data_IF_413108547703
#
_entry.id   IF_413108547703
#
_cell.length_a   1.000
_cell.length_b   1.000
_cell.length_c   1.000
_cell.angle_alpha   90.00
_cell.angle_beta   90.00
_cell.angle_gamma   90.00
#
_symmetry.space_group_name_H-M   'P 1'
#
loop_
_entity.id
_entity.type
_entity.pdbx_description
1 polymer ?
#
# COMPACT_ATOMS: atom_id res chain seq x y z
N UNK A 1 45.14 -41.82 22.98
CA UNK A 1 43.60 -42.51 23.96
C UNK A 1 42.35 -40.99 24.00
N UNK A 2 41.63 -41.34 22.54
CA UNK A 2 40.40 -40.75 22.87
C UNK A 2 40.16 -39.44 22.88
N UNK A 3 39.24 -39.02 21.73
CA UNK A 3 38.76 -39.09 20.92
C UNK A 3 37.68 -37.83 20.07
N UNK A 4 38.33 -37.19 19.00
CA UNK A 4 37.41 -37.17 17.73
C UNK A 4 36.49 -36.42 18.20
N UNK A 5 35.69 -35.03 17.11
CA UNK A 5 34.45 -34.54 17.33
C UNK A 5 33.29 -34.77 16.69
N UNK A 6 32.39 -34.43 17.99
CA UNK A 6 30.97 -34.50 17.43
C UNK A 6 30.45 -33.68 16.53
N UNK A 7 30.99 -33.53 15.29
CA UNK A 7 30.45 -33.51 13.83
C UNK A 7 30.43 -33.83 12.97
N UNK A 8 29.41 -34.65 11.86
CA UNK A 8 28.49 -35.60 11.70
C UNK A 8 28.35 -36.82 11.93
N UNK A 9 27.01 -36.46 12.01
CA UNK A 9 25.98 -37.83 11.88
C UNK A 9 24.89 -37.42 11.75
N UNK A 10 23.78 -36.89 11.28
CA UNK A 10 22.49 -36.64 10.88
C UNK A 10 22.14 -36.20 9.40
N UNK A 11 22.64 -36.50 8.80
CA UNK A 11 22.56 -36.25 7.16
C UNK A 11 22.45 -37.62 6.32
N UNK A 12 21.36 -38.14 6.58
CA UNK A 12 21.23 -39.66 6.24
C UNK A 12 19.54 -39.70 6.12
N UNK A 13 18.77 -39.24 5.29
CA UNK A 13 17.80 -40.31 4.25
C UNK A 13 17.44 -39.66 3.38
N UNK A 14 18.28 -38.67 2.50
CA UNK A 14 17.89 -38.67 1.10
C UNK A 14 18.59 -40.13 0.16
N UNK A 15 17.30 -40.41 -0.17
CA UNK A 15 17.44 -41.80 -0.85
C UNK A 15 16.87 -42.58 -1.80
N UNK A 16 15.76 -42.74 -2.01
CA UNK A 16 14.76 -43.38 -2.82
C UNK A 16 14.45 -43.46 -4.07
N UNK A 17 14.93 -44.14 -5.27
CA UNK A 17 15.18 -44.82 -6.12
C UNK A 17 14.60 -43.58 -7.09
N UNK A 18 15.42 -43.71 -8.01
CA UNK A 18 15.28 -44.03 -9.52
C UNK A 18 15.32 -45.21 -9.88
N UNK A 19 13.99 -45.61 -10.15
CA UNK A 19 13.76 -47.24 -10.78
C UNK A 19 12.31 -47.61 -11.05
N UNK A 20 11.63 -46.77 -11.92
CA UNK A 20 10.03 -47.90 -12.61
C UNK A 20 9.79 -46.72 -12.87
N UNK A 21 10.01 -46.53 -14.38
CA UNK A 21 9.34 -46.14 -15.63
C UNK A 21 9.10 -47.76 -16.48
N UNK A 22 7.30 -48.09 -15.72
CA UNK A 22 6.55 -48.76 -16.59
C UNK A 22 5.53 -48.47 -17.38
N UNK A 23 5.29 -48.67 -18.60
CA UNK A 23 4.52 -47.84 -19.66
C UNK A 23 2.80 -47.76 -19.22
N UNK A 24 2.86 -46.75 -18.62
CA UNK A 24 0.84 -46.46 -18.77
C UNK A 24 0.32 -45.48 -19.58
N UNK A 25 -0.36 -46.64 -20.12
CA UNK A 25 -1.59 -45.96 -21.59
C UNK A 25 -2.00 -44.54 -21.29
N UNK A 26 -1.97 -43.74 -22.48
CA UNK A 26 -2.84 -42.53 -21.99
C UNK A 26 -4.30 -43.04 -22.25
N UNK A 27 -4.69 -42.93 -20.80
CA UNK A 27 -6.28 -43.12 -20.59
C UNK A 27 -6.41 -41.72 -20.78
N UNK A 28 -7.29 -41.41 -21.65
CA UNK A 28 -8.02 -40.03 -22.29
C UNK A 28 -8.94 -39.60 -21.45
N UNK A 29 -8.61 -38.60 -20.61
CA UNK A 29 -9.24 -38.14 -19.72
C UNK A 29 -10.72 -37.20 -20.04
N UNK A 30 -12.00 -37.95 -20.31
CA UNK A 30 -12.68 -36.78 -21.13
C UNK A 30 -13.42 -35.91 -19.58
N UNK A 31 -12.36 -34.94 -19.15
CA UNK A 31 -13.73 -34.17 -18.46
C UNK A 31 -13.95 -33.20 -19.10
N UNK A 32 -15.54 -32.82 -19.17
CA UNK A 32 -16.28 -31.89 -19.16
C UNK A 32 -15.90 -30.54 -18.60
N UNK A 33 -15.91 -29.64 -18.48
CA UNK A 33 -15.53 -28.00 -18.34
C UNK A 33 -16.57 -27.91 -17.12
N UNK A 34 -16.06 -27.57 -15.69
CA UNK A 34 -17.20 -26.80 -15.25
C UNK A 34 -18.10 -25.77 -15.52
N UNK A 35 -19.27 -25.39 -15.21
CA UNK A 35 -19.62 -24.42 -15.91
C UNK A 35 -19.90 -23.10 -15.03
N UNK A 36 -19.32 -21.71 -15.62
CA UNK A 36 -18.77 -20.53 -15.05
C UNK A 36 -19.94 -20.20 -14.02
N UNK A 37 -19.24 -20.11 -12.59
CA UNK A 37 -20.45 -19.46 -11.50
C UNK A 37 -20.38 -18.06 -12.46
N UNK A 38 -21.61 -17.49 -12.40
CA UNK A 38 -21.86 -16.00 -12.02
C UNK A 38 -21.16 -15.35 -11.32
N UNK A 39 -20.09 -14.06 -11.68
CA UNK A 39 -19.03 -13.11 -10.84
C UNK A 39 -20.31 -12.39 -10.45
N UNK A 40 -20.30 -12.37 -9.22
CA UNK A 40 -21.07 -11.09 -8.31
C UNK A 40 -20.71 -9.92 -8.49
N UNK A 41 -20.61 -8.74 -8.42
CA UNK A 41 -20.63 -7.40 -9.19
C UNK A 41 -19.63 -7.09 -7.79
N UNK A 42 -18.75 -6.29 -8.25
CA UNK A 42 -17.96 -5.87 -7.08
C UNK A 42 -17.84 -4.40 -6.64
N UNK A 43 -17.88 -4.00 -5.54
CA UNK A 43 -18.95 -2.55 -5.22
C UNK A 43 -17.92 -1.88 -5.89
N UNK A 44 -18.66 -0.48 -6.12
CA UNK A 44 -17.49 0.23 -6.84
C UNK A 44 -16.43 0.93 -6.03
N UNK A 45 -14.91 1.23 -6.26
CA UNK A 45 -14.31 1.58 -5.22
C UNK A 45 -14.61 3.07 -4.89
N UNK A 46 -14.92 3.60 -3.64
CA UNK A 46 -14.43 5.33 -3.75
C UNK A 46 -12.99 5.69 -5.08
N UNK A 47 -13.43 6.92 -5.73
CA UNK A 47 -12.56 7.65 -6.33
C UNK A 47 -11.18 8.22 -5.77
N UNK A 48 -10.04 7.83 -5.92
CA UNK A 48 -9.01 7.99 -5.20
C UNK A 48 -8.70 9.72 -5.20
N UNK A 49 -8.67 10.94 -3.79
CA UNK A 49 -8.49 12.08 -3.92
C UNK A 49 -7.12 12.35 -4.87
N UNK A 50 -7.37 13.25 -5.72
CA UNK A 50 -6.52 13.68 -7.18
C UNK A 50 -5.40 14.89 -6.05
N UNK A 51 -3.88 14.34 -5.98
CA UNK A 51 -3.40 15.76 -5.42
C UNK A 51 -2.76 16.69 -6.70
N UNK A 52 -3.02 17.79 -6.36
CA UNK A 52 -2.52 18.93 -7.58
C UNK A 52 -1.45 19.48 -6.36
N UNK A 53 -0.28 19.64 -7.64
CA UNK A 53 0.87 19.94 -6.68
C UNK A 53 1.20 21.36 -7.25
N UNK A 54 0.05 22.12 -7.99
CA UNK A 54 0.30 23.08 -8.67
C UNK A 54 -0.77 23.65 -9.09
N UNK A 55 -1.25 25.35 -8.61
CA UNK A 55 -2.00 26.13 -8.94
C UNK A 55 -3.12 25.88 -9.95
N UNK A 56 -1.76 25.90 -11.14
CA UNK A 56 -2.18 26.01 -12.47
C UNK A 56 -3.03 25.01 -13.09
N UNK A 57 -3.09 23.58 -12.62
CA UNK A 57 -3.91 22.65 -12.82
C UNK A 57 -5.64 23.17 -12.91
N UNK A 58 -5.92 23.79 -12.16
CA UNK A 58 -7.62 23.91 -11.29
C UNK A 58 -7.22 25.63 -12.10
N UNK A 59 -6.78 25.94 -12.93
CA UNK A 59 -6.61 27.15 -13.87
C UNK A 59 -8.38 26.52 -14.99
N UNK A 60 -9.18 27.33 -14.95
CA UNK A 60 -9.96 26.75 -15.98
C UNK A 60 -11.22 25.75 -15.77
N UNK A 61 -10.85 25.46 -14.31
CA UNK A 61 -11.68 23.87 -13.95
C UNK A 61 -12.64 24.85 -12.72
N UNK A 62 -13.89 24.55 -13.16
CA UNK A 62 -14.55 24.77 -11.98
C UNK A 62 -14.58 24.11 -10.36
N UNK A 63 -14.25 24.65 -9.12
CA UNK A 63 -13.92 23.93 -8.04
C UNK A 63 -14.62 24.61 -7.13
N UNK A 64 -15.17 23.76 -5.90
CA UNK A 64 -16.02 24.17 -5.03
C UNK A 64 -14.55 24.04 -3.59
N UNK A 65 -14.06 25.94 -2.41
CA UNK A 65 -12.93 24.78 -2.01
C UNK A 65 -14.00 24.14 -0.58
N UNK A 66 -13.53 23.44 0.20
CA UNK A 66 -14.04 22.90 1.31
C UNK A 66 -13.42 22.88 2.13
N UNK A 67 -12.33 23.69 2.20
CA UNK A 67 -11.77 23.68 3.51
C UNK A 67 -9.89 23.71 3.53
N UNK A 68 -9.29 23.95 4.62
CA UNK A 68 -7.49 23.36 4.67
C UNK A 68 -7.75 22.51 5.67
N UNK A 69 -6.78 21.52 4.85
CA UNK A 69 -6.93 19.69 5.72
C UNK A 69 -5.09 19.89 5.71
N UNK A 70 -4.91 19.06 6.82
CA UNK A 70 -3.80 18.74 7.58
C UNK A 70 -3.69 17.27 7.39
N UNK A 71 -2.31 17.07 7.17
CA UNK A 71 -1.82 14.96 7.04
C UNK A 71 -0.21 15.46 7.72
N UNK A 72 -0.28 14.21 8.66
CA UNK A 72 1.06 14.43 9.38
C UNK A 72 1.45 12.58 10.13
N UNK A 73 2.77 12.81 9.66
CA UNK A 73 3.31 11.08 10.44
C UNK A 73 4.54 11.79 11.21
N UNK A 74 4.04 11.30 12.86
CA UNK A 74 4.35 11.79 13.66
C UNK A 74 5.33 10.37 14.75
N UNK A 75 6.72 10.73 14.62
CA UNK A 75 8.08 10.01 15.37
C UNK A 75 7.85 10.28 16.74
N UNK A 76 6.84 9.72 17.58
CA UNK A 76 7.15 9.88 18.91
C UNK A 76 8.71 9.67 19.75
N UNK A 77 9.26 8.72 19.26
CA UNK A 77 10.20 8.34 19.59
C UNK A 77 11.54 8.29 19.14
N UNK A 78 12.85 8.22 19.48
CA UNK A 78 13.67 7.84 18.19
C UNK A 78 13.78 6.15 17.79
N UNK A 79 13.51 5.67 18.90
CA UNK A 79 13.02 4.19 18.92
C UNK A 79 12.03 3.94 17.37
N UNK A 80 10.90 4.72 17.30
CA UNK A 80 9.82 4.60 16.01
C UNK A 80 10.80 5.01 15.14
N UNK A 81 9.70 4.43 13.81
CA UNK A 81 9.69 4.72 12.44
C UNK A 81 10.38 6.16 12.32
N UNK A 82 11.09 6.98 11.27
CA UNK A 82 11.15 8.22 10.89
C UNK A 82 10.28 8.58 10.59
N UNK A 83 9.31 10.12 10.67
CA UNK A 83 8.56 10.76 10.10
C UNK A 83 8.97 10.47 8.38
N UNK A 84 8.03 10.62 7.93
CA UNK A 84 7.77 10.10 6.10
C UNK A 84 6.80 11.04 5.51
N UNK A 85 7.11 11.54 4.48
CA UNK A 85 6.36 12.63 3.79
C UNK A 85 5.24 12.15 2.85
N UNK A 86 5.66 11.04 2.15
CA UNK A 86 4.78 9.97 1.46
C UNK A 86 3.63 9.54 2.64
N UNK A 87 4.10 9.10 3.88
CA UNK A 87 2.69 9.03 4.66
C UNK A 87 1.97 10.08 5.05
N UNK A 88 2.82 11.46 5.14
CA UNK A 88 1.86 12.65 5.98
C UNK A 88 0.91 13.20 4.56
N UNK A 89 1.35 12.60 3.11
CA UNK A 89 0.56 12.94 2.23
C UNK A 89 -0.39 11.98 1.78
N UNK A 90 -0.45 10.88 2.52
CA UNK A 90 -1.19 9.81 2.13
C UNK A 90 -2.99 10.50 3.19
N UNK A 91 -2.47 10.37 4.44
CA UNK A 91 -3.15 11.31 5.46
C UNK A 91 -3.88 12.10 5.31
N UNK A 92 -3.21 13.39 4.24
CA UNK A 92 -4.01 14.47 4.16
C UNK A 92 -5.10 14.21 3.12
N UNK A 93 -5.01 13.07 1.91
CA UNK A 93 -5.64 13.00 1.30
C UNK A 93 -7.01 11.98 2.02
N UNK A 94 -6.55 11.36 2.58
CA UNK A 94 -7.54 10.62 3.61
C UNK A 94 -8.92 11.44 4.42
N UNK A 95 -7.62 12.52 5.05
CA UNK A 95 -8.58 13.97 5.66
C UNK A 95 -9.21 14.48 4.42
N UNK A 96 -8.94 14.75 3.29
CA UNK A 96 -9.64 15.12 2.61
C UNK A 96 -10.86 14.35 2.05
N UNK A 97 -10.65 13.37 1.97
CA UNK A 97 -11.60 12.40 1.36
C UNK A 97 -13.12 12.52 2.57
N UNK A 98 -12.66 12.62 3.53
CA UNK A 98 -14.00 12.14 4.80
C UNK A 98 -14.31 13.95 4.91
N UNK A 99 -13.92 14.74 4.30
CA UNK A 99 -14.14 15.99 3.43
C UNK A 99 -15.55 16.12 2.53
N UNK A 100 -15.14 14.70 1.85
CA UNK A 100 -15.93 14.48 0.77
C UNK A 100 -15.26 15.51 -0.49
N UNK A 101 -14.28 15.66 -0.33
CA UNK A 101 -13.42 16.15 -1.51
C UNK A 101 -12.58 15.07 -2.17
N UNK A 102 -12.81 15.61 -4.08
CA UNK A 102 -12.57 14.81 -4.90
C UNK A 102 -11.12 15.04 -5.48
N UNK A 103 -10.19 15.87 -4.61
CA UNK A 103 -8.92 16.75 -5.21
C UNK A 103 -8.82 17.57 -3.70
N UNK A 104 -6.85 17.25 -3.54
CA UNK A 104 -6.83 18.25 -3.11
C UNK A 104 -5.36 18.98 -3.86
N UNK A 105 -5.23 20.34 -3.53
CA UNK A 105 -4.22 21.26 -3.73
C UNK A 105 -3.29 22.06 -2.95
N UNK A 106 -1.95 20.82 -2.96
CA UNK A 106 -0.67 20.44 -1.62
C UNK A 106 -0.15 21.62 -1.68
N UNK A 107 -0.05 22.58 -0.61
CA UNK A 107 1.08 23.91 -0.35
C UNK A 107 2.23 23.69 -0.13
N UNK A 108 2.40 23.12 0.47
CA UNK A 108 3.95 22.58 1.39
C UNK A 108 3.83 20.90 1.85
N UNK A 109 5.09 20.33 2.18
CA UNK A 109 5.23 19.14 2.76
C UNK A 109 6.84 19.50 3.66
N UNK A 110 6.53 19.44 4.54
CA UNK A 110 8.20 19.84 5.65
C UNK A 110 8.34 18.77 7.00
N UNK A 111 9.59 18.61 7.31
CA UNK A 111 9.80 17.81 8.29
C UNK A 111 10.46 18.64 9.70
N UNK A 112 9.76 18.72 10.35
CA UNK A 112 10.04 19.35 12.00
C UNK A 112 10.37 18.92 12.69
N UNK A 113 11.07 19.25 13.88
CA UNK A 113 11.39 18.48 15.14
C UNK A 113 11.01 19.57 16.52
N UNK A 114 10.62 19.23 17.71
CA UNK A 114 10.42 19.64 18.48
C UNK A 114 8.82 20.19 18.42
N UNK A 115 7.61 19.30 17.83
CA UNK A 115 6.17 19.18 18.00
C UNK A 115 6.12 18.57 19.33
N UNK A 116 4.83 19.23 20.60
CA UNK A 116 4.96 18.52 21.62
C UNK A 116 4.51 17.12 21.49
N UNK A 117 4.54 16.17 21.54
CA UNK A 117 4.52 14.94 21.64
C UNK A 117 4.88 14.09 20.47
N UNK A 118 5.82 14.89 19.12
CA UNK A 118 6.65 14.31 18.44
C UNK A 118 8.36 14.32 18.88
N UNK A 119 8.73 13.84 18.63
CA UNK A 119 10.22 13.99 18.54
C UNK A 119 10.67 14.76 17.00
N UNK A 120 10.11 14.59 16.34
CA UNK A 120 10.25 14.41 15.13
C UNK A 120 8.83 14.62 14.32
N UNK A 121 8.58 15.19 13.18
CA UNK A 121 7.35 15.11 12.63
C UNK A 121 6.98 15.81 11.18
N UNK A 122 6.37 14.60 10.05
CA UNK A 122 6.61 15.13 8.58
C UNK A 122 5.29 15.69 8.95
N UNK A 123 5.16 17.42 8.23
CA UNK A 123 3.57 17.33 8.11
C UNK A 123 3.21 17.95 6.67
N UNK A 124 2.03 17.50 6.10
CA UNK A 124 1.59 18.29 4.71
C UNK A 124 0.39 19.07 4.71
N UNK A 125 0.34 20.04 4.30
CA UNK A 125 -0.88 21.53 4.35
C UNK A 125 -1.41 21.44 3.21
N UNK A 126 -2.43 21.16 2.71
CA UNK A 126 -3.39 21.69 1.38
C UNK A 126 -4.67 21.92 1.71
N UNK A 127 -5.47 22.70 0.63
CA UNK A 127 -6.75 22.80 0.12
C UNK A 127 -7.33 21.79 -0.22
N UNK A 128 -8.68 21.10 0.48
CA UNK A 128 -9.86 20.10 0.01
C UNK A 128 -10.56 20.89 -0.49
N UNK A 129 -10.29 20.41 -2.17
CA UNK A 129 -11.68 20.38 -3.13
C UNK A 129 -12.46 19.63 -3.33
N UNK A 130 -13.50 20.19 -4.50
CA UNK A 130 -14.49 19.54 -5.10
C UNK A 130 -14.47 20.10 -6.73
N UNK A 131 -13.60 19.25 -7.34
CA UNK A 131 -13.33 19.83 -8.88
C UNK A 131 -14.45 19.09 -9.56
N UNK A 132 -15.04 19.98 -9.88
CA UNK A 132 -16.34 19.57 -11.02
C UNK A 132 -15.85 18.97 -12.45
N UNK A 133 -15.94 17.41 -12.79
CA UNK A 133 -15.54 17.64 -13.96
C UNK A 133 -16.63 18.12 -15.39
N UNK A 134 -16.66 19.00 -16.13
CA UNK A 134 -17.03 19.54 -17.12
C UNK A 134 -17.69 18.93 -18.32
#
# INVERSE_FOLDING_TARGET
MRALPICLLAFALSGCSMLNRSPVEPVQSTATPPAPEPTKPKPPRPAPVRIYTNAEELVGKPFRDLGEVTGESCQASNQDSPPNIPTARKRLQINAAKMKANAVLLHSCEVTSGTPGCYRQAVCIGSALNVSAK
#
